data_IF_592076971930
#
_entry.id   IF_592076971930
#
_cell.length_a   1.000
_cell.length_b   1.000
_cell.length_c   1.000
_cell.angle_alpha   90.00
_cell.angle_beta   90.00
_cell.angle_gamma   90.00
#
_symmetry.space_group_name_H-M   'P 1'
#
loop_
_entity.id
_entity.type
_entity.pdbx_description
1 polymer ?
#
# COMPACT_ATOMS: atom_id res chain seq x y z
N UNK A 1 -43.97 36.91 -9.94
CA UNK A 1 -42.26 37.51 -10.52
C UNK A 1 -41.21 37.38 -9.09
N UNK A 2 -40.42 36.52 -8.12
CA UNK A 2 -39.68 36.54 -7.30
C UNK A 2 -39.29 34.96 -7.64
N UNK A 3 -38.50 34.69 -8.00
CA UNK A 3 -37.64 33.04 -8.31
C UNK A 3 -36.59 33.60 -8.77
N UNK A 4 -35.81 33.90 -9.00
CA UNK A 4 -34.49 33.86 -9.86
C UNK A 4 -33.64 34.65 -9.62
N UNK A 5 -33.15 35.45 -9.00
CA UNK A 5 -32.24 35.92 -7.44
C UNK A 5 -31.28 35.30 -6.76
N UNK A 6 -32.13 34.02 -6.25
CA UNK A 6 -31.05 33.27 -5.16
C UNK A 6 -30.22 32.47 -6.04
N UNK A 7 -30.39 31.87 -6.88
CA UNK A 7 -29.46 31.15 -8.00
C UNK A 7 -28.41 31.53 -8.06
N UNK A 8 -28.17 32.94 -8.28
CA UNK A 8 -27.17 33.40 -8.51
C UNK A 8 -25.96 33.78 -7.72
N UNK A 9 -26.58 33.82 -6.18
CA UNK A 9 -25.69 34.48 -5.34
C UNK A 9 -24.80 33.03 -4.82
N UNK A 10 -25.27 31.54 -4.62
CA UNK A 10 -24.65 30.12 -4.26
C UNK A 10 -23.70 30.21 -5.03
N UNK A 11 -23.90 29.96 -6.55
CA UNK A 11 -22.53 29.64 -7.24
C UNK A 11 -21.39 30.61 -7.36
N UNK A 12 -21.50 31.73 -7.41
CA UNK A 12 -20.23 32.73 -7.02
C UNK A 12 -19.79 32.87 -5.40
N UNK A 13 -20.11 32.36 -4.33
CA UNK A 13 -19.65 31.84 -3.07
C UNK A 13 -18.88 30.53 -3.11
N UNK A 14 -19.42 29.58 -3.42
CA UNK A 14 -18.95 28.09 -4.07
C UNK A 14 -17.43 28.28 -4.74
N UNK A 15 -17.01 29.16 -5.59
CA UNK A 15 -16.04 29.81 -6.67
C UNK A 15 -15.03 30.29 -6.02
N UNK A 16 -15.59 30.95 -5.08
CA UNK A 16 -14.25 32.07 -4.07
C UNK A 16 -14.05 30.96 -3.15
N UNK A 17 -14.43 30.14 -2.34
CA UNK A 17 -14.24 29.21 -1.32
C UNK A 17 -12.87 28.72 -2.18
N UNK A 18 -13.40 27.67 -3.01
CA UNK A 18 -12.25 27.06 -3.99
C UNK A 18 -11.05 27.83 -4.11
N UNK A 19 -11.11 29.18 -4.78
CA UNK A 19 -10.05 29.73 -4.94
C UNK A 19 -9.06 29.86 -3.73
N UNK A 20 -9.00 29.92 -2.62
CA UNK A 20 -8.70 29.95 -1.22
C UNK A 20 -7.87 28.93 -0.69
N UNK A 21 -7.81 27.51 -1.19
CA UNK A 21 -7.18 26.41 -0.07
C UNK A 21 -6.52 26.10 -1.76
N UNK A 22 -5.52 26.60 -2.09
CA UNK A 22 -4.40 26.44 -2.73
C UNK A 22 -3.55 25.36 -1.96
N UNK A 23 -3.99 23.92 -1.96
CA UNK A 23 -3.24 22.65 -1.45
C UNK A 23 -2.42 22.86 -2.06
N UNK A 24 -1.00 23.32 -1.15
CA UNK A 24 0.46 22.73 -1.27
C UNK A 24 1.24 21.90 -2.20
N UNK A 25 1.98 21.94 -3.32
CA UNK A 25 2.58 21.58 -4.45
C UNK A 25 1.76 20.17 -4.93
N UNK A 26 1.66 20.35 -6.00
CA UNK A 26 0.73 19.13 -6.74
C UNK A 26 2.41 19.31 -7.85
N UNK A 27 3.00 18.84 -6.90
CA UNK A 27 4.53 18.15 -7.65
C UNK A 27 4.31 16.58 -6.86
N UNK A 28 3.57 16.09 -8.32
CA UNK A 28 3.46 14.71 -7.97
C UNK A 28 4.13 13.49 -8.63
N UNK A 29 4.61 12.73 -7.86
CA UNK A 29 5.02 11.61 -8.04
C UNK A 29 4.70 11.22 -9.44
N UNK A 30 5.56 11.19 -10.41
CA UNK A 30 5.23 10.88 -12.09
C UNK A 30 4.67 9.65 -12.16
N UNK A 31 4.95 8.64 -11.52
CA UNK A 31 3.77 7.61 -11.58
C UNK A 31 3.47 6.41 -10.40
N UNK A 32 2.87 6.38 -9.73
CA UNK A 32 2.50 5.35 -9.05
C UNK A 32 2.84 4.04 -8.96
N UNK A 33 2.89 3.26 -10.19
CA UNK A 33 2.94 1.89 -10.59
C UNK A 33 4.30 1.98 -10.90
N UNK A 34 5.46 2.85 -11.01
CA UNK A 34 6.52 2.71 -11.21
C UNK A 34 7.30 2.71 -10.21
N UNK A 35 6.67 3.74 -9.09
CA UNK A 35 7.49 3.53 -7.79
C UNK A 35 6.95 1.95 -7.58
N UNK A 36 5.68 1.56 -7.49
CA UNK A 36 5.50 0.21 -6.95
C UNK A 36 6.75 -0.85 -7.52
N UNK A 37 6.33 -0.63 -9.05
CA UNK A 37 7.81 -1.62 -10.08
C UNK A 37 9.13 -1.39 -9.10
N UNK A 38 9.86 -0.36 -8.90
CA UNK A 38 11.07 0.12 -8.44
C UNK A 38 11.00 -0.64 -6.97
N UNK A 39 10.29 -0.98 -6.26
CA UNK A 39 10.02 -1.93 -4.78
C UNK A 39 10.05 -2.77 -5.13
N UNK A 40 9.27 -3.77 -6.29
CA UNK A 40 9.80 -4.99 -7.07
C UNK A 40 10.89 -5.12 -7.23
N UNK A 41 11.48 -4.50 -7.71
CA UNK A 41 12.94 -4.60 -8.63
C UNK A 41 13.80 -4.48 -7.57
N UNK A 42 14.14 -3.30 -6.31
CA UNK A 42 14.77 -3.57 -5.16
C UNK A 42 14.57 -4.96 -4.72
N UNK A 43 13.23 -5.64 -4.60
CA UNK A 43 12.99 -7.18 -3.75
C UNK A 43 13.62 -8.41 -4.26
N UNK A 44 13.41 -8.12 -5.93
CA UNK A 44 14.25 -9.00 -6.39
C UNK A 44 15.75 -8.79 -6.59
N UNK A 45 16.27 -7.43 -6.53
CA UNK A 45 17.45 -7.78 -6.70
C UNK A 45 18.41 -8.22 -5.54
N UNK A 46 18.08 -7.99 -4.61
CA UNK A 46 18.24 -8.57 -2.97
C UNK A 46 17.97 -9.61 -2.40
N UNK A 47 17.04 -9.96 -2.82
CA UNK A 47 16.63 -11.45 -2.12
C UNK A 47 15.97 -12.65 -3.14
N UNK A 48 17.09 -12.61 -4.17
CA UNK A 48 16.48 -13.37 -6.03
C UNK A 48 16.38 -14.82 -5.26
N UNK A 49 17.41 -15.20 -4.46
CA UNK A 49 16.90 -16.77 -4.08
C UNK A 49 15.98 -16.73 -3.37
N UNK A 50 15.48 -16.09 -2.28
CA UNK A 50 14.43 -16.25 -1.27
C UNK A 50 12.99 -16.11 -2.19
N UNK A 51 12.93 -15.09 -3.43
CA UNK A 51 12.34 -14.71 -3.57
C UNK A 51 11.76 -16.26 -4.85
N UNK A 52 12.52 -16.67 -5.73
CA UNK A 52 12.34 -17.97 -6.35
C UNK A 52 11.66 -19.02 -5.34
N UNK A 53 12.34 -19.43 -4.14
CA UNK A 53 12.26 -20.53 -3.39
C UNK A 53 10.67 -20.19 -2.74
N UNK A 54 10.44 -18.83 -2.71
CA UNK A 54 8.80 -18.43 -2.42
C UNK A 54 7.62 -18.99 -3.91
N UNK A 55 8.14 -18.45 -4.34
CA UNK A 55 7.10 -18.92 -5.93
C UNK A 55 7.73 -20.57 -6.15
N UNK A 56 8.55 -21.30 -5.85
CA UNK A 56 8.66 -22.92 -6.12
C UNK A 56 7.74 -23.26 -4.56
N UNK A 57 7.84 -22.95 -3.77
CA UNK A 57 7.36 -23.55 -2.47
C UNK A 57 5.55 -23.12 -2.43
N UNK A 58 5.20 -21.87 -3.33
CA UNK A 58 3.98 -21.44 -3.49
C UNK A 58 3.18 -22.78 -4.46
N UNK A 59 3.84 -22.75 -5.74
CA UNK A 59 3.55 -24.06 -6.80
C UNK A 59 3.45 -25.35 -6.18
N UNK A 60 4.57 -25.50 -5.31
CA UNK A 60 4.08 -27.09 -4.63
C UNK A 60 2.82 -27.39 -3.77
N UNK A 61 3.17 -26.34 -3.05
CA UNK A 61 1.52 -26.09 -2.52
C UNK A 61 0.30 -26.20 -3.00
N UNK A 62 0.43 -25.41 -3.85
CA UNK A 62 -0.69 -25.42 -4.72
C UNK A 62 -1.09 -26.44 -5.29
N UNK A 63 0.00 -27.19 -6.11
CA UNK A 63 0.00 -28.55 -6.88
C UNK A 63 -0.73 -29.85 -5.88
N UNK A 64 -0.36 -29.93 -4.70
CA UNK A 64 -0.37 -30.17 -3.35
C UNK A 64 -2.20 -30.39 -2.86
N UNK A 65 -2.86 -29.25 -2.79
CA UNK A 65 -4.01 -28.98 -3.19
C UNK A 65 -4.83 -29.46 -4.05
N UNK A 66 -4.64 -29.08 -5.27
CA UNK A 66 -4.96 -29.67 -6.60
C UNK A 66 -4.98 -31.17 -6.69
N UNK A 67 -3.57 -31.66 -6.15
CA UNK A 67 -4.06 -33.32 -6.37
C UNK A 67 -4.87 -34.08 -5.48
N UNK A 68 -5.60 -33.62 -3.99
CA UNK A 68 -6.59 -33.92 -3.86
C UNK A 68 -7.88 -34.14 -4.59
N UNK A 69 -8.14 -32.71 -5.57
CA UNK A 69 -9.67 -32.98 -6.34
C UNK A 69 -9.26 -33.71 -7.56
N UNK A 70 -7.65 -34.23 -8.03
CA UNK A 70 -7.76 -34.86 -8.89
C UNK A 70 -8.04 -36.20 -8.16
N UNK A 71 -7.57 -36.66 -7.13
CA UNK A 71 -7.38 -37.71 -6.52
C UNK A 71 -9.51 -38.50 -6.20
N UNK A 72 -10.05 -37.82 -5.71
CA UNK A 72 -11.34 -38.12 -6.16
C UNK A 72 -11.93 -38.44 -7.11
N UNK A 73 -11.42 -38.30 -8.77
CA UNK A 73 -11.91 -39.20 -9.58
C UNK A 73 -11.30 -40.92 -9.53
N UNK A 74 -10.38 -40.57 -8.94
CA UNK A 74 -9.28 -41.87 -8.90
C UNK A 74 -9.97 -42.46 -7.73
N UNK A 75 -10.34 -41.90 -6.68
CA UNK A 75 -10.97 -42.63 -5.76
C UNK A 75 -12.24 -43.54 -6.05
N UNK A 76 -12.70 -42.96 -6.65
CA UNK A 76 -14.67 -43.05 -7.56
C UNK A 76 -14.31 -44.05 -8.70
N UNK A 77 -13.40 -43.94 -9.47
CA UNK A 77 -13.85 -44.84 -10.54
C UNK A 77 -12.77 -46.08 -10.16
N UNK A 78 -11.77 -46.11 -9.86
CA UNK A 78 -10.28 -46.80 -9.51
C UNK A 78 -10.58 -47.38 -8.41
N UNK A 79 -11.06 -47.30 -6.97
CA UNK A 79 -10.71 -48.49 -5.98
C UNK A 79 -12.40 -48.06 -5.47
N UNK A 80 -13.50 -47.49 -5.24
CA UNK A 80 -14.83 -47.51 -4.76
C UNK A 80 -15.37 -48.66 -5.66
N UNK A 81 -15.61 -47.95 -7.27
CA UNK A 81 -16.79 -48.28 -7.96
C UNK A 81 -15.86 -50.04 -8.10
N UNK A 82 -14.81 -50.46 -8.41
CA UNK A 82 -14.80 -52.27 -8.43
C UNK A 82 -14.64 -52.46 -7.60
N UNK A 83 -14.07 -51.93 -5.98
CA UNK A 83 -14.54 -52.69 -4.72
C UNK A 83 -16.23 -52.71 -4.61
N UNK A 84 -16.73 -52.01 -4.85
CA UNK A 84 -18.89 -52.56 -4.76
C UNK A 84 -19.24 -53.64 -5.15
N UNK A 85 -18.27 -54.16 -6.31
CA UNK A 85 -18.46 -55.41 -7.50
C UNK A 85 -18.04 -56.43 -6.83
N UNK A 86 -17.64 -56.54 -5.89
CA UNK A 86 -16.38 -57.97 -4.74
C UNK A 86 -17.32 -58.04 -3.81
N UNK A 87 -17.03 -59.36 -3.61
CA UNK A 87 -17.53 -60.09 -2.13
C UNK A 87 -16.81 -59.80 -1.21
N UNK A 88 -15.17 -59.89 -1.71
CA UNK A 88 -14.10 -59.43 -0.77
C UNK A 88 -13.20 -58.30 -1.08
N UNK A 89 -13.65 -57.31 -1.19
CA UNK A 89 -12.54 -55.96 -1.25
C UNK A 89 -11.56 -55.97 -0.43
N UNK A 90 -10.38 -55.83 -1.26
CA UNK A 90 -8.82 -55.60 -1.21
C UNK A 90 -9.13 -53.98 -0.89
N UNK A 91 -8.49 -53.60 0.50
CA UNK A 91 -8.18 -52.20 0.92
C UNK A 91 -7.13 -51.92 0.83
N UNK A 92 -6.04 -52.86 0.54
CA UNK A 92 -4.53 -52.66 0.56
C UNK A 92 -4.16 -51.50 -0.64
N UNK A 93 -4.52 -51.39 -1.80
CA UNK A 93 -4.53 -50.69 -2.68
C UNK A 93 -4.34 -49.29 -2.69
N UNK A 94 -5.30 -49.14 -1.95
CA UNK A 94 -6.40 -48.12 -1.57
C UNK A 94 -5.24 -47.15 -0.60
N UNK A 95 -5.28 -47.89 0.69
CA UNK A 95 -4.49 -47.76 1.65
C UNK A 95 -3.27 -47.06 1.10
N UNK A 96 -2.61 -47.52 0.60
CA UNK A 96 -1.18 -47.12 0.17
C UNK A 96 -0.96 -45.94 -0.92
N UNK A 97 -2.36 -45.85 -2.16
CA UNK A 97 -2.75 -44.61 -2.63
C UNK A 97 -3.16 -43.18 -1.32
N UNK A 98 -3.52 -43.31 -0.05
CA UNK A 98 -4.16 -42.69 0.54
C UNK A 98 -2.73 -42.01 1.30
N UNK A 99 -2.47 -43.00 2.12
CA UNK A 99 -0.52 -42.73 2.11
C UNK A 99 0.08 -42.05 0.97
N UNK A 100 0.05 -42.23 0.43
CA UNK A 100 1.30 -41.02 -0.79
C UNK A 100 0.47 -40.22 -0.90
N UNK A 101 -0.76 -39.81 -0.67
CA UNK A 101 -1.71 -38.68 -0.74
C UNK A 101 -1.27 -37.95 0.37
N UNK A 102 -0.93 -38.52 1.56
CA UNK A 102 -1.05 -38.02 2.62
C UNK A 102 0.51 -37.25 2.66
N UNK A 103 1.53 -37.83 2.02
CA UNK A 103 2.60 -37.52 1.81
C UNK A 103 2.90 -36.29 1.16
N UNK A 104 2.00 -36.27 -0.21
CA UNK A 104 2.31 -35.01 -0.72
C UNK A 104 1.34 -33.87 -0.40
N UNK A 105 0.57 -34.22 0.89
CA UNK A 105 0.02 -32.96 1.81
C UNK A 105 0.77 -32.57 2.23
N UNK A 106 1.60 -33.61 3.30
CA UNK A 106 2.54 -33.15 4.00
C UNK A 106 3.49 -32.20 3.60
N UNK A 107 4.15 -32.17 2.45
CA UNK A 107 5.35 -31.66 2.00
C UNK A 107 4.52 -30.35 1.39
N UNK A 108 3.19 -30.18 0.60
CA UNK A 108 2.58 -28.69 0.83
C UNK A 108 2.61 -28.15 2.00
N UNK A 109 2.21 -28.64 2.80
CA UNK A 109 2.34 -27.92 4.02
C UNK A 109 3.89 -27.38 4.91
N UNK A 110 4.45 -28.00 4.56
CA UNK A 110 5.98 -27.61 4.54
C UNK A 110 6.47 -26.71 4.22
N UNK A 111 5.98 -26.60 2.90
CA UNK A 111 5.92 -25.26 1.76
C UNK A 111 5.24 -24.50 1.83
N UNK A 112 4.12 -24.52 2.41
CA UNK A 112 3.35 -23.49 2.83
C UNK A 112 3.80 -22.80 3.90
N UNK A 113 4.03 -23.13 4.81
CA UNK A 113 5.01 -22.96 5.84
C UNK A 113 6.23 -22.11 5.59
N UNK A 114 7.45 -22.69 4.81
CA UNK A 114 8.75 -22.35 4.45
C UNK A 114 8.74 -20.91 3.76
N UNK A 115 7.68 -20.30 2.61
CA UNK A 115 7.00 -19.44 1.94
C UNK A 115 6.42 -18.25 3.11
N UNK A 116 6.00 -18.51 3.24
CA UNK A 116 5.30 -17.74 4.99
C UNK A 116 6.67 -17.19 5.23
N UNK A 117 7.34 -18.16 6.28
CA UNK A 117 8.33 -17.78 6.91
C UNK A 117 9.47 -16.79 6.36
N UNK A 118 9.87 -17.34 4.88
CA UNK A 118 10.70 -16.62 4.07
C UNK A 118 9.87 -15.07 3.40
N UNK A 119 9.11 -15.30 3.32
CA UNK A 119 8.38 -14.09 3.37
C UNK A 119 8.26 -12.62 4.25
N UNK A 120 8.24 -13.63 5.74
CA UNK A 120 8.34 -12.77 6.74
C UNK A 120 9.78 -11.93 6.92
N UNK A 121 10.67 -12.56 6.71
CA UNK A 121 12.32 -12.13 6.49
C UNK A 121 12.18 -11.22 5.28
N UNK A 122 12.23 -11.28 4.25
CA UNK A 122 12.02 -10.69 3.17
C UNK A 122 11.62 -9.46 3.68
N UNK A 123 9.91 -9.09 4.17
CA UNK A 123 9.17 -8.50 4.30
C UNK A 123 10.17 -7.51 5.26
N UNK A 124 10.82 -7.60 6.54
CA UNK A 124 11.11 -7.87 7.80
C UNK A 124 12.76 -6.35 7.30
N UNK A 125 13.12 -7.65 6.61
CA UNK A 125 14.32 -6.94 5.91
C UNK A 125 14.18 -5.51 5.11
N UNK A 126 13.44 -6.16 4.19
CA UNK A 126 13.24 -4.52 3.05
C UNK A 126 12.75 -3.93 3.85
N UNK A 127 11.89 -3.67 5.02
CA UNK A 127 11.09 -2.68 5.92
C UNK A 127 12.54 -2.03 6.54
N UNK A 128 13.32 -2.74 7.38
CA UNK A 128 14.24 -2.22 8.15
C UNK A 128 15.58 -1.27 6.99
N UNK A 129 15.60 -1.38 6.05
CA UNK A 129 16.64 -1.21 4.76
C UNK A 129 16.04 0.11 4.43
N UNK A 130 14.49 0.28 4.37
CA UNK A 130 14.09 1.66 3.73
C UNK A 130 14.06 2.53 5.22
N UNK A 131 13.20 2.42 5.76
CA UNK A 131 13.51 3.19 6.93
C UNK A 131 14.94 3.53 7.58
N UNK A 132 16.41 3.05 7.43
CA UNK A 132 17.54 3.69 7.62
C UNK A 132 17.98 4.53 6.00
N UNK A 133 17.46 4.11 5.11
CA UNK A 133 17.85 4.70 3.45
C UNK A 133 16.51 5.75 3.79
N UNK A 134 15.44 6.37 4.12
CA UNK A 134 14.73 7.41 4.59
C UNK A 134 15.34 8.01 5.77
N UNK A 135 16.17 7.80 6.49
CA UNK A 135 16.59 8.21 7.62
C UNK A 135 17.40 9.00 7.36
N UNK A 136 19.03 8.44 6.81
CA UNK A 136 19.90 8.91 6.48
C UNK A 136 19.54 9.92 5.05
N UNK A 137 18.57 9.73 4.38
CA UNK A 137 17.82 10.66 3.43
C UNK A 137 17.70 12.29 4.50
N UNK A 138 16.51 11.94 5.34
CA UNK A 138 15.96 12.89 6.17
C UNK A 138 16.97 13.67 6.73
N UNK A 139 18.21 13.21 7.43
CA UNK A 139 19.05 13.79 8.17
C UNK A 139 19.84 14.71 6.95
N UNK A 140 19.94 14.26 5.58
CA UNK A 140 20.91 14.87 4.69
C UNK A 140 20.42 16.25 4.00
N UNK A 141 18.61 16.05 4.81
CA UNK A 141 17.79 17.51 3.64
C UNK A 141 18.05 18.60 4.41
N UNK A 142 17.62 19.80 2.93
CA UNK A 142 17.91 21.19 3.52
C UNK A 142 16.86 21.57 4.99
N UNK A 143 17.42 22.30 5.26
CA UNK A 143 16.25 23.48 6.43
C UNK A 143 15.04 23.69 5.61
N UNK A 144 15.37 24.16 4.65
CA UNK A 144 13.97 24.46 3.91
C UNK A 144 12.89 23.57 3.28
N UNK A 145 13.50 22.33 3.34
CA UNK A 145 12.65 20.97 3.35
C UNK A 145 12.08 21.25 4.15
N UNK A 146 12.33 21.25 5.57
CA UNK A 146 11.16 20.92 6.76
C UNK A 146 9.96 22.45 7.12
N UNK A 147 10.90 23.56 6.83
CA UNK A 147 10.21 24.77 6.35
C UNK A 147 8.99 24.32 5.50
N UNK A 148 8.91 23.88 4.62
CA UNK A 148 8.15 23.73 3.38
C UNK A 148 7.36 22.64 3.73
N UNK A 149 7.27 21.38 4.18
CA UNK A 149 6.48 20.43 4.42
C UNK A 149 5.96 20.54 6.07
N UNK A 150 4.88 20.13 6.05
CA UNK A 150 4.27 19.46 7.52
C UNK A 150 4.86 18.54 8.25
N UNK A 151 5.33 18.49 9.15
CA UNK A 151 5.63 17.13 10.27
C UNK A 151 5.37 16.17 10.09
N UNK A 152 4.14 16.76 10.38
CA UNK A 152 3.08 15.40 10.22
C UNK A 152 2.81 14.43 8.99
N UNK A 153 3.16 15.47 7.61
CA UNK A 153 3.14 14.66 6.66
C UNK A 153 4.69 13.64 6.20
N UNK A 154 5.60 14.07 6.72
CA UNK A 154 7.26 13.69 7.09
C UNK A 154 6.69 12.07 7.80
N UNK A 155 5.95 12.56 8.84
CA UNK A 155 6.00 11.11 9.73
C UNK A 155 4.86 10.15 9.46
N UNK A 156 4.10 10.50 8.09
CA UNK A 156 2.71 9.79 8.26
C UNK A 156 3.84 9.27 7.19
N UNK A 157 4.50 9.36 6.25
CA UNK A 157 5.48 8.57 4.90
C UNK A 157 6.29 7.39 5.68
N UNK A 158 7.32 7.73 6.97
CA UNK A 158 7.52 6.89 7.91
C UNK A 158 6.65 5.53 8.62
N UNK A 159 5.56 6.04 9.02
CA UNK A 159 4.24 5.23 9.54
C UNK A 159 3.24 4.44 8.89
N UNK A 160 2.83 5.40 8.33
CA UNK A 160 1.49 4.82 7.22
C UNK A 160 1.66 4.48 5.95
N UNK A 161 2.67 5.23 5.08
CA UNK A 161 2.97 4.32 4.38
C UNK A 161 4.17 3.01 4.17
N UNK A 162 5.27 3.52 4.83
CA UNK A 162 6.14 2.03 5.07
C UNK A 162 5.10 0.98 5.55
N UNK A 163 4.16 0.68 6.48
CA UNK A 163 3.22 -0.07 6.76
C UNK A 163 2.64 -0.57 5.86
N UNK A 164 1.63 0.30 4.88
CA UNK A 164 0.97 0.01 3.86
C UNK A 164 1.96 -0.99 2.31
N UNK A 165 3.47 -0.12 2.63
CA UNK A 165 4.48 -1.31 1.91
C UNK A 165 4.97 -2.49 2.61
N UNK A 166 4.77 -2.61 3.88
CA UNK A 166 5.11 -3.66 4.56
C UNK A 166 3.81 -4.64 4.02
N UNK A 167 2.52 -4.41 4.39
CA UNK A 167 1.29 -4.99 3.96
C UNK A 167 1.34 -5.51 2.51
N UNK A 168 1.41 -4.75 1.43
CA UNK A 168 1.19 -5.43 0.51
C UNK A 168 2.96 -6.33 0.03
N UNK A 169 3.65 -6.03 0.93
CA UNK A 169 4.67 -7.51 0.55
C UNK A 169 4.38 -8.36 1.35
N UNK A 170 4.09 -8.28 2.45
CA UNK A 170 3.71 -9.45 3.25
C UNK A 170 3.25 -10.55 2.74
N UNK A 171 1.53 -9.85 2.28
CA UNK A 171 0.62 -10.78 2.33
C UNK A 171 -0.31 -10.28 1.10
N UNK A 172 0.12 -9.46 0.11
CA UNK A 172 -0.87 -9.12 -1.18
C UNK A 172 -0.11 -10.10 -2.34
N UNK A 173 1.35 -9.27 -2.34
CA UNK A 173 1.89 -10.06 -3.08
C UNK A 173 1.88 -11.66 -3.00
N UNK A 174 2.78 -12.46 -2.02
CA UNK A 174 2.47 -13.92 -1.49
C UNK A 174 0.79 -13.93 -2.23
N UNK A 175 -0.13 -13.46 -2.13
CA UNK A 175 -1.74 -14.18 -2.21
C UNK A 175 -1.60 -14.25 -3.75
N UNK A 176 -1.14 -13.21 -4.21
CA UNK A 176 -1.60 -13.03 -5.91
C UNK A 176 -0.98 -13.74 -6.49
N UNK A 177 -0.01 -14.19 -6.41
CA UNK A 177 1.22 -15.26 -6.77
C UNK A 177 1.02 -16.78 -6.77
N UNK A 178 0.07 -16.51 -5.26
CA UNK A 178 -0.52 -18.38 -5.13
C UNK A 178 -2.25 -18.23 -5.60
N UNK A 179 -2.94 -16.99 -6.05
CA UNK A 179 -3.78 -17.19 -6.22
C UNK A 179 -3.91 -17.12 -8.11
N UNK A 180 -2.79 -16.52 -8.31
CA UNK A 180 -2.89 -17.09 -10.30
C UNK A 180 -2.31 -18.29 -10.51
N UNK A 181 -1.12 -18.56 -9.62
CA UNK A 181 -1.05 -20.63 -9.20
C UNK A 181 -2.13 -21.27 -9.32
N UNK A 182 -2.67 -20.81 -8.13
CA UNK A 182 -4.15 -21.97 -8.17
C UNK A 182 -4.99 -21.64 -9.14
N UNK A 183 -5.49 -20.52 -9.58
CA UNK A 183 -6.04 -20.60 -10.79
C UNK A 183 -5.98 -20.73 -12.25
N UNK A 184 -4.31 -21.27 -12.97
CA UNK A 184 -3.82 -21.59 -13.69
C UNK A 184 -3.80 -22.46 -13.66
N UNK A 185 -3.45 -23.71 -12.72
CA UNK A 185 -3.14 -24.55 -12.24
C UNK A 185 -4.67 -25.67 -12.21
N UNK A 186 -5.66 -24.94 -11.23
CA UNK A 186 -7.25 -25.68 -11.55
C UNK A 186 -7.80 -25.35 -12.97
N UNK A 187 -7.36 -24.65 -13.70
CA UNK A 187 -7.96 -24.25 -15.08
C UNK A 187 -7.27 -25.30 -16.21
N UNK A 188 -5.90 -25.68 -16.00
CA UNK A 188 -5.58 -26.50 -16.50
C UNK A 188 -5.78 -28.11 -16.22
N UNK A 189 -5.97 -28.20 -15.07
CA UNK A 189 -6.95 -29.48 -14.41
C UNK A 189 -8.27 -29.90 -15.16
N UNK A 190 -8.79 -28.41 -15.36
CA UNK A 190 -10.71 -28.36 -15.54
C UNK A 190 -10.41 -29.06 -16.88
N UNK A 191 -9.76 -28.21 -17.92
CA UNK A 191 -9.42 -28.77 -19.31
C UNK A 191 -8.81 -30.10 -19.58
N UNK A 192 -8.17 -30.42 -18.97
CA UNK A 192 -7.62 -32.47 -18.76
C UNK A 192 -8.63 -32.92 -18.63
N UNK A 193 -9.72 -33.27 -17.92
CA UNK A 193 -11.15 -33.56 -17.03
C UNK A 193 -12.08 -33.26 -18.27
N UNK A 194 -12.42 -32.48 -18.80
CA UNK A 194 -13.72 -32.24 -19.66
C UNK A 194 -14.08 -30.85 -19.90
N UNK A 195 -13.87 -30.72 -21.53
CA UNK A 195 -13.88 -29.18 -21.79
C UNK A 195 -15.12 -28.71 -22.01
N UNK A 196 -16.32 -29.31 -22.74
CA UNK A 196 -17.85 -29.14 -22.23
C UNK A 196 -18.01 -28.01 -20.72
N UNK A 197 -17.61 -28.85 -19.69
CA UNK A 197 -17.74 -28.10 -18.10
C UNK A 197 -16.87 -27.03 -18.13
N UNK A 198 -15.51 -26.93 -18.60
CA UNK A 198 -14.46 -25.96 -18.35
C UNK A 198 -15.45 -24.66 -18.95
N UNK A 199 -15.43 -24.94 -20.44
CA UNK A 199 -16.73 -23.79 -20.84
C UNK A 199 -17.47 -22.96 -20.05
N UNK A 200 -18.50 -23.92 -19.53
CA UNK A 200 -19.55 -23.78 -18.57
C UNK A 200 -19.00 -22.52 -17.65
N UNK A 201 -17.91 -23.54 -16.74
CA UNK A 201 -16.88 -22.61 -15.63
C UNK A 201 -16.47 -21.77 -15.78
N UNK A 202 -15.94 -21.68 -17.28
CA UNK A 202 -15.47 -19.88 -17.82
C UNK A 202 -15.89 -18.96 -18.03
N UNK A 203 -17.15 -19.58 -18.64
CA UNK A 203 -18.34 -17.95 -18.74
C UNK A 203 -18.94 -17.62 -17.09
N UNK A 204 -19.05 -19.16 -16.64
CA UNK A 204 -19.75 -18.47 -14.84
C UNK A 204 -18.60 -17.61 -14.27
N UNK A 205 -17.45 -17.96 -14.71
CA UNK A 205 -16.62 -16.90 -13.90
C UNK A 205 -16.86 -15.80 -14.41
N UNK A 206 -16.56 -15.24 -15.69
CA UNK A 206 -16.44 -14.04 -16.46
C UNK A 206 -18.01 -13.10 -16.15
N UNK A 207 -19.03 -14.17 -15.89
CA UNK A 207 -20.08 -13.31 -15.17
C UNK A 207 -20.10 -12.61 -13.98
N UNK A 208 -18.92 -13.65 -12.90
CA UNK A 208 -18.43 -12.90 -11.78
C UNK A 208 -17.58 -12.09 -11.77
N UNK A 209 -16.93 -12.00 -12.61
CA UNK A 209 -16.27 -10.32 -12.90
C UNK A 209 -16.98 -9.96 -13.26
N UNK A 210 -17.52 -9.65 -13.98
CA UNK A 210 -18.03 -8.58 -14.45
C UNK A 210 -19.24 -8.00 -13.39
N UNK A 211 -19.91 -8.71 -12.10
CA UNK A 211 -21.07 -8.29 -11.27
C UNK A 211 -19.73 -8.05 -10.41
N UNK A 212 -19.24 -8.49 -10.18
CA UNK A 212 -17.74 -7.83 -8.82
C UNK A 212 -17.30 -6.57 -9.08
N UNK A 213 -17.15 -6.65 -10.40
CA UNK A 213 -16.57 -4.73 -10.93
C UNK A 213 -17.83 -3.82 -11.14
N UNK A 214 -18.88 -4.24 -10.95
CA UNK A 214 -19.84 -3.59 -11.36
C UNK A 214 -20.27 -2.98 -10.31
N UNK A 215 -20.23 -4.00 -9.26
CA UNK A 215 -21.06 -3.46 -7.60
C UNK A 215 -19.52 -3.04 -7.20
N UNK A 216 -18.07 -3.36 -7.55
CA UNK A 216 -17.33 -2.46 -6.75
C UNK A 216 -16.79 -1.15 -7.45
N UNK A 217 -17.31 -0.51 -8.45
CA UNK A 217 -17.42 0.67 -9.14
C UNK A 217 -18.41 1.36 -8.98
N UNK A 218 -20.06 0.89 -8.27
CA UNK A 218 -20.93 1.70 -7.22
C UNK A 218 -19.89 1.59 -6.07
N UNK A 219 -19.44 0.87 -5.36
CA UNK A 219 -19.40 1.07 -3.84
C UNK A 219 -18.29 2.26 -3.89
N UNK A 220 -17.50 2.07 -4.78
CA UNK A 220 -16.50 2.39 -4.54
C UNK A 220 -16.88 4.78 -4.84
N UNK A 221 -17.86 5.27 -5.54
CA UNK A 221 -18.43 6.16 -5.90
C UNK A 221 -19.00 6.19 -4.46
N UNK A 222 -19.55 5.53 -3.53
CA UNK A 222 -20.61 5.95 -2.69
C UNK A 222 -18.83 5.99 -1.60
N UNK A 223 -18.17 4.99 -1.44
CA UNK A 223 -16.92 5.38 -0.35
C UNK A 223 -16.43 6.99 -0.58
N UNK A 224 -15.83 7.26 -1.96
CA UNK A 224 -16.11 8.55 -2.17
C UNK A 224 -16.85 9.79 -1.77
N UNK A 225 -17.36 9.51 -2.02
CA UNK A 225 -18.81 10.43 -1.16
C UNK A 225 -18.74 10.10 0.56
N UNK A 226 -18.72 9.24 0.62
CA UNK A 226 -18.87 8.95 2.48
C UNK A 226 -17.21 9.63 2.66
N UNK A 227 -16.07 9.92 2.14
CA UNK A 227 -15.37 10.34 2.63
C UNK A 227 -15.40 12.09 2.48
N UNK A 228 -15.78 12.73 1.59
CA UNK A 228 -16.18 13.99 1.34
C UNK A 228 -17.42 14.19 2.25
N UNK A 229 -18.34 13.74 2.93
CA UNK A 229 -18.97 13.67 4.06
C UNK A 229 -18.52 13.80 5.29
N UNK A 230 -17.51 13.06 5.25
CA UNK A 230 -16.81 13.19 6.52
C UNK A 230 -15.85 14.07 6.83
N UNK A 231 -15.27 14.37 5.58
CA UNK A 231 -14.28 15.87 5.83
C UNK A 231 -15.38 17.04 6.34
N UNK A 232 -16.51 17.01 5.47
CA UNK A 232 -17.54 18.48 5.65
C UNK A 232 -17.77 17.90 7.83
N UNK A 233 -18.37 16.76 8.00
CA UNK A 233 -18.42 16.87 9.62
C UNK A 233 -16.96 17.34 10.37
N UNK A 234 -15.85 16.49 9.49
CA UNK A 234 -14.54 17.04 10.62
C UNK A 234 -14.17 18.65 11.04
N UNK A 235 -14.46 18.98 9.20
CA UNK A 235 -14.21 20.33 9.00
C UNK A 235 -15.28 21.27 10.02
N UNK A 236 -16.64 20.91 10.24
CA UNK A 236 -17.46 21.81 10.78
C UNK A 236 -17.41 21.43 12.81
N UNK A 237 -16.72 20.11 12.97
CA UNK A 237 -16.81 19.77 13.77
C UNK A 237 -15.00 21.06 14.62
N UNK A 238 -14.21 21.09 13.92
CA UNK A 238 -13.39 21.92 14.21
C UNK A 238 -13.48 23.31 14.36
N UNK A 239 -14.37 23.67 13.16
CA UNK A 239 -15.00 25.30 13.34
C UNK A 239 -15.60 25.33 14.48
N UNK A 240 -16.07 24.38 15.05
CA UNK A 240 -17.25 24.40 16.47
C UNK A 240 -16.49 24.68 17.34
N UNK A 241 -15.05 23.95 17.71
CA UNK A 241 -14.06 23.98 18.84
C UNK A 241 -13.27 24.84 18.74
N UNK A 242 -12.94 25.40 17.44
CA UNK A 242 -12.02 26.80 17.20
C UNK A 242 -13.13 28.22 17.96
N UNK A 243 -14.27 28.32 17.39
CA UNK A 243 -15.18 29.15 17.51
C UNK A 243 -15.75 29.05 18.85
N UNK A 244 -15.87 27.92 19.94
CA UNK A 244 -16.87 27.80 21.14
C UNK A 244 -17.16 28.89 21.58
N UNK A 245 -16.30 29.79 22.07
CA UNK A 245 -16.37 31.47 22.90
C UNK A 245 -17.48 32.13 21.97
N UNK A 246 -17.28 31.90 20.72
CA UNK A 246 -18.69 32.78 20.41
C UNK A 246 -19.67 31.71 20.29
N UNK A 247 -19.64 31.04 19.82
CA UNK A 247 -21.19 30.12 19.91
C UNK A 247 -21.42 30.26 21.06
N UNK A 248 -21.36 30.17 22.75
CA UNK A 248 -21.90 30.57 23.62
C UNK A 248 -22.19 31.80 24.04
N UNK A 249 -21.11 32.60 23.45
CA UNK A 249 -21.30 34.32 23.41
C UNK A 249 -22.84 34.50 23.11
N UNK A 250 -23.43 34.28 21.57
CA UNK A 250 -24.28 34.14 21.12
C UNK A 250 -25.43 33.21 21.03
N UNK A 251 -25.25 32.51 22.48
CA UNK A 251 -25.92 31.12 22.86
C UNK A 251 -26.91 30.71 21.18
N UNK A 252 -25.86 30.31 20.35
CA UNK A 252 -25.64 29.52 18.91
C UNK A 252 -25.92 28.08 18.92
N UNK A 253 -26.21 27.61 20.45
CA UNK A 253 -25.37 26.16 20.23
C UNK A 253 -26.60 25.13 19.61
N UNK A 254 -27.98 25.81 20.14
CA UNK A 254 -29.02 24.88 19.23
C UNK A 254 -29.06 24.57 17.63
N UNK A 255 -28.63 25.87 17.06
CA UNK A 255 -28.36 25.73 15.60
C UNK A 255 -26.88 24.99 15.83
N UNK A 256 -26.22 25.23 15.85
CA UNK A 256 -24.86 24.46 15.98
C UNK A 256 -25.11 23.08 15.56
N UNK A 257 -25.73 22.63 16.70
CA UNK A 257 -26.34 21.12 16.83
C UNK A 257 -27.22 20.82 15.71
N UNK A 258 -28.17 21.51 15.48
CA UNK A 258 -29.08 21.36 13.95
C UNK A 258 -28.03 21.26 12.89
N UNK A 259 -26.93 21.95 13.08
CA UNK A 259 -26.80 21.92 11.45
C UNK A 259 -25.52 20.56 10.94
N UNK A 260 -24.97 20.19 12.51
CA UNK A 260 -24.20 19.25 12.77
C UNK A 260 -25.27 17.99 12.26
N UNK A 261 -26.01 17.87 12.90
CA UNK A 261 -26.94 16.81 12.68
C UNK A 261 -27.72 16.91 11.46
N UNK A 262 -27.69 17.69 10.35
CA UNK A 262 -28.27 17.37 8.68
C UNK A 262 -26.54 16.61 8.29
N UNK A 263 -25.28 17.85 8.52
CA UNK A 263 -24.23 17.04 7.81
C UNK A 263 -23.85 15.96 8.60
N UNK A 264 -24.31 15.22 9.49
CA UNK A 264 -24.13 13.96 10.28
C UNK A 264 -24.94 12.53 9.35
N UNK A 265 -26.40 13.32 9.41
CA UNK A 265 -27.47 12.49 8.42
C UNK A 265 -26.52 12.25 6.94
N UNK A 266 -26.04 13.51 6.36
CA UNK A 266 -25.43 12.99 4.56
C UNK A 266 -24.37 11.55 4.96
N UNK A 267 -23.82 11.81 5.79
CA UNK A 267 -22.50 10.85 6.33
C UNK A 267 -22.98 9.64 6.45
N UNK A 268 -24.36 9.59 7.17
CA UNK A 268 -24.82 8.18 7.45
C UNK A 268 -25.59 8.08 6.10
N UNK A 269 -26.36 8.39 5.47
CA UNK A 269 -26.65 8.07 4.04
C UNK A 269 -25.66 7.48 3.15
N UNK A 270 -24.54 8.13 3.18
CA UNK A 270 -23.13 7.44 1.84
C UNK A 270 -22.95 6.84 2.39
N UNK A 271 -22.70 6.45 4.13
CA UNK A 271 -22.06 5.23 4.62
C UNK A 271 -22.71 4.19 4.56
N UNK A 272 -23.94 4.30 4.91
CA UNK A 272 -24.89 3.35 4.31
C UNK A 272 -24.69 2.94 3.10
N UNK A 273 -24.99 3.58 2.07
CA UNK A 273 -25.30 3.00 0.82
C UNK A 273 -23.32 2.44 0.25
N UNK A 274 -22.58 2.85 0.95
CA UNK A 274 -21.06 2.67 0.66
C UNK A 274 -20.94 1.18 1.15
N UNK A 275 -21.63 0.86 2.24
CA UNK A 275 -21.21 -0.63 3.04
C UNK A 275 -22.20 -1.55 2.27
N UNK A 276 -23.77 -0.76 2.43
CA UNK A 276 -24.20 -1.89 1.84
C UNK A 276 -24.08 -2.40 0.20
N UNK A 277 -23.65 -1.75 -0.70
CA UNK A 277 -23.12 -2.40 -1.38
C UNK A 277 -21.58 -3.32 -1.53
N UNK A 278 -21.08 -2.34 -0.33
CA UNK A 278 -19.42 -3.64 -0.69
C UNK A 278 -20.16 -4.78 0.07
N UNK A 279 -20.50 -5.16 1.07
CA UNK A 279 -20.90 -6.04 1.90
C UNK A 279 -21.91 -7.19 0.99
N UNK A 280 -22.86 -6.49 0.09
CA UNK A 280 -23.41 -7.75 -0.47
C UNK A 280 -22.57 -8.35 -1.92
N UNK A 281 -21.20 -7.52 -2.24
CA UNK A 281 -20.28 -8.53 -3.26
C UNK A 281 -19.86 -10.12 -2.73
N UNK A 282 -20.19 -10.29 -1.58
CA UNK A 282 -19.30 -11.59 -0.72
C UNK A 282 -20.34 -12.37 -1.14
N UNK A 283 -21.78 -11.92 -1.03
CA UNK A 283 -22.74 -13.15 -0.64
C UNK A 283 -23.12 -13.14 -2.16
N UNK A 284 -22.90 -12.03 -3.23
CA UNK A 284 -23.35 -12.36 -4.83
C UNK A 284 -22.23 -13.18 -5.29
N UNK A 285 -20.93 -13.12 -4.87
CA UNK A 285 -19.84 -14.08 -5.55
C UNK A 285 -20.26 -15.50 -5.24
N UNK A 286 -20.45 -15.74 -3.83
CA UNK A 286 -20.53 -17.01 -3.50
C UNK A 286 -21.76 -17.61 -4.00
N UNK A 287 -22.86 -17.01 -4.56
CA UNK A 287 -24.09 -17.55 -4.92
C UNK A 287 -24.15 -17.82 -6.25
N UNK A 288 -23.47 -16.95 -6.83
CA UNK A 288 -22.97 -17.18 -8.35
C UNK A 288 -21.68 -18.38 -8.63
N UNK A 289 -20.86 -18.54 -7.82
CA UNK A 289 -20.18 -20.05 -7.31
C UNK A 289 -21.14 -21.29 -7.31
N UNK A 290 -22.04 -20.94 -6.36
CA UNK A 290 -23.20 -21.95 -6.19
C UNK A 290 -24.21 -22.64 -7.16
N UNK A 291 -24.26 -21.32 -8.07
CA UNK A 291 -25.10 -21.50 -9.15
C UNK A 291 -23.97 -22.22 -10.44
N UNK A 292 -22.81 -21.72 -10.55
CA UNK A 292 -21.81 -22.46 -11.76
C UNK A 292 -21.98 -24.04 -11.23
N UNK A 293 -21.98 -23.90 -9.32
CA UNK A 293 -21.73 -25.56 -8.80
C UNK A 293 -22.72 -26.42 -9.44
N UNK A 294 -23.91 -25.88 -9.30
CA UNK A 294 -25.08 -26.75 -9.93
C UNK A 294 -25.19 -26.73 -11.08
N UNK A 295 -25.31 -25.56 -12.19
CA UNK A 295 -25.30 -25.69 -13.53
C UNK A 295 -24.10 -26.83 -14.03
N UNK A 296 -22.87 -26.93 -13.45
CA UNK A 296 -21.81 -28.26 -13.83
C UNK A 296 -22.82 -29.67 -13.63
N UNK A 297 -22.69 -29.36 -12.50
CA UNK A 297 -23.59 -30.45 -11.81
C UNK A 297 -24.75 -31.34 -12.65
N UNK A 298 -25.72 -30.44 -12.99
CA UNK A 298 -26.89 -31.00 -13.78
C UNK A 298 -26.41 -30.66 -15.37
N UNK A 299 -25.76 -30.33 -16.00
CA UNK A 299 -25.00 -30.60 -17.33
C UNK A 299 -24.03 -32.02 -17.43
N UNK A 300 -23.09 -31.71 -16.43
CA UNK A 300 -22.59 -32.87 -16.14
C UNK A 300 -22.97 -34.06 -15.58
N UNK A 301 -23.96 -34.51 -15.01
CA UNK A 301 -24.94 -35.23 -14.81
C UNK A 301 -25.77 -35.83 -16.10
N UNK A 302 -26.27 -34.83 -17.11
CA UNK A 302 -26.43 -35.08 -18.32
C UNK A 302 -25.73 -35.69 -19.38
N UNK A 303 -24.53 -35.06 -19.10
CA UNK A 303 -23.46 -35.52 -20.01
C UNK A 303 -23.36 -37.21 -19.69
N UNK A 304 -22.91 -37.60 -18.22
CA UNK A 304 -22.58 -38.43 -18.09
C UNK A 304 -23.59 -39.94 -18.35
N UNK A 305 -24.47 -39.81 -18.09
CA UNK A 305 -25.77 -40.35 -18.63
C UNK A 305 -26.03 -41.25 -20.02
N UNK A 306 -25.54 -40.04 -20.73
CA UNK A 306 -26.10 -40.32 -21.82
C UNK A 306 -24.60 -40.78 -22.62
N UNK A 307 -23.26 -41.15 -21.61
CA UNK A 307 -22.02 -41.33 -22.57
C UNK A 307 -21.53 -40.50 -23.10
N UNK A 308 -21.55 -39.44 -22.95
CA UNK A 308 -21.03 -38.54 -24.01
C UNK A 308 -19.89 -38.19 -22.85
N UNK A 309 -18.88 -37.57 -24.37
CA UNK A 309 -16.86 -37.33 -23.65
C UNK A 309 -16.93 -38.27 -22.89
N UNK A 310 -17.37 -39.47 -22.41
CA UNK A 310 -16.52 -40.64 -21.79
C UNK A 310 -16.61 -39.76 -20.12
N UNK A 311 -17.49 -38.85 -19.72
CA UNK A 311 -17.47 -38.69 -18.16
C UNK A 311 -18.08 -39.74 -17.35
N UNK A 312 -16.81 -39.88 -16.57
CA UNK A 312 -17.74 -40.56 -15.14
C UNK A 312 -18.03 -40.06 -14.05
N UNK A 313 -18.75 -40.41 -13.16
CA UNK A 313 -19.09 -40.68 -11.76
C UNK A 313 -17.82 -39.28 -11.43
N UNK A 314 -16.59 -40.18 -11.10
CA UNK A 314 -15.43 -40.16 -10.12
C UNK A 314 -14.41 -38.70 -10.78
N UNK A 315 -15.00 -38.44 -12.68
CA UNK A 315 -14.70 -37.11 -13.08
C UNK A 315 -15.70 -36.30 -12.31
N UNK A 316 -16.74 -36.34 -12.48
CA UNK A 316 -18.22 -35.27 -12.35
C UNK A 316 -17.68 -34.42 -11.35
N UNK A 317 -17.09 -35.48 -10.40
CA UNK A 317 -16.79 -35.23 -8.51
C UNK A 317 -16.18 -34.37 -8.70
N UNK A 318 -15.00 -35.20 -9.19
CA UNK A 318 -13.34 -34.37 -8.92
C UNK A 318 -13.76 -33.08 -9.77
N UNK A 319 -14.54 -32.71 -11.01
CA UNK A 319 -14.96 -31.45 -11.53
C UNK A 319 -15.40 -30.70 -10.83
N UNK A 320 -16.35 -30.38 -9.64
CA UNK A 320 -17.45 -29.89 -8.85
C UNK A 320 -16.10 -29.61 -7.88
N UNK A 321 -15.32 -30.25 -7.52
CA UNK A 321 -14.62 -29.93 -6.30
C UNK A 321 -13.74 -28.96 -6.84
N UNK A 322 -13.19 -29.17 -8.26
CA UNK A 322 -12.19 -28.13 -9.20
C UNK A 322 -12.92 -26.99 -9.04
N UNK A 323 -14.10 -26.76 -9.57
CA UNK A 323 -14.79 -25.88 -9.91
C UNK A 323 -15.31 -24.77 -8.34
N UNK A 324 -15.29 -25.14 -7.71
CA UNK A 324 -15.47 -24.82 -6.14
C UNK A 324 -13.99 -23.73 -6.43
N UNK A 325 -12.30 -24.64 -6.22
CA UNK A 325 -11.32 -24.32 -6.15
C UNK A 325 -11.16 -23.20 -7.42
N UNK A 326 -11.94 -22.95 -8.65
CA UNK A 326 -11.56 -22.07 -9.69
C UNK A 326 -12.11 -20.91 -9.42
N UNK A 327 -13.16 -20.68 -8.70
CA UNK A 327 -13.84 -19.32 -8.37
C UNK A 327 -13.36 -18.49 -7.36
N UNK A 328 -12.73 -19.02 -6.04
CA UNK A 328 -12.06 -18.32 -5.17
C UNK A 328 -11.20 -17.60 -5.13
N UNK A 329 -9.86 -17.94 -6.49
CA UNK A 329 -8.89 -17.05 -6.83
C UNK A 329 -9.56 -15.90 -6.87
N UNK A 330 -10.79 -15.83 -7.89
CA UNK A 330 -11.31 -14.33 -8.53
C UNK A 330 -11.20 -13.23 -7.51
N UNK A 331 -12.26 -14.16 -6.77
CA UNK A 331 -12.71 -12.92 -5.38
C UNK A 331 -11.25 -12.68 -4.46
N UNK A 332 -10.52 -13.10 -4.44
CA UNK A 332 -9.16 -12.72 -3.42
C UNK A 332 -8.35 -11.70 -4.39
N UNK A 333 -8.17 -11.72 -6.11
CA UNK A 333 -7.29 -11.39 -6.92
C UNK A 333 -7.91 -9.77 -6.40
N UNK A 334 -9.00 -9.65 -6.62
CA UNK A 334 -10.14 -8.84 -7.04
C UNK A 334 -10.22 -7.76 -5.32
N UNK A 335 -10.41 -8.27 -4.26
CA UNK A 335 -9.64 -7.76 -2.96
C UNK A 335 -8.00 -7.09 -2.67
N UNK A 336 -7.11 -7.88 -3.59
CA UNK A 336 -6.05 -7.13 -3.60
C UNK A 336 -5.48 -5.76 -4.65
N UNK A 337 -6.53 -5.62 -5.07
CA UNK A 337 -6.41 -4.62 -5.93
C UNK A 337 -6.32 -3.39 -5.24
N UNK A 338 -7.16 -3.05 -4.55
CA UNK A 338 -7.18 -1.63 -3.31
C UNK A 338 -6.00 -1.77 -2.73
N UNK A 339 -5.01 -2.93 -1.99
CA UNK A 339 -4.04 -2.58 -1.27
C UNK A 339 -2.95 -2.74 -2.38
N UNK A 340 -2.72 -3.03 -2.98
CA UNK A 340 -2.01 -2.88 -4.72
C UNK A 340 -2.13 -1.08 -4.87
N UNK A 341 -2.80 -0.39 -5.06
CA UNK A 341 -2.88 0.75 -5.12
C UNK A 341 -2.68 1.81 -4.00
N UNK A 342 -3.19 1.57 -3.20
CA UNK A 342 -2.71 2.26 -1.85
C UNK A 342 -1.24 2.23 -1.65
N UNK A 343 -0.51 1.02 -1.91
CA UNK A 343 1.17 0.49 -1.98
C UNK A 343 1.90 1.90 -3.08
N UNK A 344 0.94 1.74 -4.14
CA UNK A 344 1.62 1.89 -5.27
C UNK A 344 1.49 3.38 -5.05
N UNK A 345 0.66 4.35 -4.33
CA UNK A 345 0.76 5.56 -3.87
C UNK A 345 1.80 5.97 -2.75
N UNK A 346 1.85 4.94 -1.95
CA UNK A 346 2.59 4.98 -0.64
C UNK A 346 4.07 4.91 -1.07
N UNK A 347 4.57 3.62 -2.09
CA UNK A 347 5.89 3.82 -2.37
C UNK A 347 6.40 4.68 -3.33
N UNK A 348 5.50 5.76 -3.77
CA UNK A 348 5.52 7.16 -4.86
C UNK A 348 6.28 8.15 -3.95
N UNK A 349 5.25 8.10 -2.30
CA UNK A 349 6.06 9.16 -1.75
C UNK A 349 6.97 8.77 -0.49
N UNK A 350 7.43 7.69 -0.53
CA UNK A 350 8.18 7.48 0.27
C UNK A 350 9.75 7.15 -0.92
N UNK A 351 9.40 7.50 -2.01
CA UNK A 351 11.14 7.17 -3.06
C UNK A 351 10.97 8.64 -3.15
N UNK A 352 9.76 9.40 -3.61
CA UNK A 352 9.93 10.92 -3.71
C UNK A 352 10.66 11.07 -2.58
N UNK A 353 10.76 11.19 -1.10
CA UNK A 353 10.93 11.47 0.03
C UNK A 353 12.68 11.49 0.11
N UNK A 354 12.83 9.59 -0.72
CA UNK A 354 14.04 9.14 -0.48
C UNK A 354 15.07 9.77 -1.83
N UNK A 355 14.31 9.87 -3.02
CA UNK A 355 15.29 10.85 -3.90
C UNK A 355 14.90 12.17 -4.33
N UNK A 356 14.44 12.97 -3.06
CA UNK A 356 15.41 14.36 -3.03
C UNK A 356 16.55 14.91 -3.02
N UNK A 357 16.81 16.20 -2.81
CA UNK A 357 18.34 16.36 -3.01
C UNK A 357 19.13 16.58 -1.48
N UNK A 358 19.81 15.81 -1.61
CA UNK A 358 20.25 16.37 -0.18
C UNK A 358 21.01 17.80 -0.09
N UNK A 359 21.31 18.43 1.10
CA UNK A 359 21.73 19.40 1.44
C UNK A 359 23.45 19.62 0.63
N UNK A 360 23.81 20.34 -0.39
CA UNK A 360 24.98 20.47 -0.70
C UNK A 360 25.52 21.73 0.27
N UNK A 361 26.79 21.55 0.59
CA UNK A 361 27.80 22.65 0.85
C UNK A 361 28.69 23.03 -0.28
N UNK A 362 28.28 24.00 -0.94
CA UNK A 362 29.51 24.59 -1.92
C UNK A 362 30.38 25.87 -1.12
N UNK A 363 30.18 25.94 -0.05
CA UNK A 363 31.04 26.59 0.79
C UNK A 363 32.45 26.87 0.91
N UNK A 364 33.30 27.70 0.40
CA UNK A 364 35.08 27.91 0.56
C UNK A 364 35.78 28.19 1.80
N UNK A 365 34.43 28.37 2.92
CA UNK A 365 35.01 28.68 4.21
C UNK A 365 34.55 27.78 5.06
N UNK A 366 35.89 26.87 5.19
CA UNK A 366 35.23 25.59 6.39
C UNK A 366 35.76 26.21 7.80
N UNK A 367 35.13 25.34 9.04
CA UNK A 367 35.55 25.61 10.49
C UNK A 367 36.56 24.08 10.65
N UNK A 368 37.10 24.47 11.05
CA UNK A 368 38.61 23.59 11.73
C UNK A 368 39.06 23.70 13.00
N UNK A 369 39.63 22.70 13.12
CA UNK A 369 40.06 22.78 14.92
C UNK A 369 41.89 23.34 14.83
N UNK A 370 41.88 24.50 15.73
CA UNK A 370 43.33 25.22 14.99
C UNK A 370 44.25 25.37 16.68
N UNK A 371 45.25 25.64 15.72
CA UNK A 371 46.22 25.31 17.76
C UNK A 371 46.83 26.99 17.04
N UNK A 372 47.35 27.99 17.66
CA UNK A 372 48.15 28.58 18.02
C UNK A 372 49.67 28.58 17.89
N UNK A 373 50.86 28.80 17.15
CA UNK A 373 52.25 28.23 16.85
C UNK A 373 52.86 29.20 18.14
N UNK A 374 54.08 29.13 17.98
CA UNK A 374 54.94 29.75 18.65
C UNK A 374 55.04 31.53 18.60
N UNK A 375 54.57 31.64 17.30
CA UNK A 375 54.51 32.87 16.85
C UNK A 375 53.23 33.64 16.90
N UNK A 376 52.12 32.77 17.58
CA UNK A 376 50.87 33.46 17.74
C UNK A 376 50.08 32.82 16.56
N UNK A 377 50.06 32.53 15.20
CA UNK A 377 49.31 32.24 14.49
C UNK A 377 48.58 30.93 13.98
N UNK A 378 47.45 31.01 13.67
CA UNK A 378 46.61 30.21 13.68
C UNK A 378 47.03 29.01 12.67
N UNK A 379 46.77 27.73 12.83
CA UNK A 379 47.19 26.32 12.23
C UNK A 379 46.10 25.20 12.74
N UNK A 380 45.87 24.68 11.62
CA UNK A 380 45.15 23.83 11.70
C UNK A 380 45.54 22.19 12.37
N UNK A 381 44.73 21.69 13.09
CA UNK A 381 45.35 20.73 13.61
C UNK A 381 44.07 19.18 13.36
N UNK A 382 44.24 18.14 13.73
CA UNK A 382 43.20 17.47 13.98
C UNK A 382 43.05 16.79 15.81
N UNK A 383 43.77 17.35 16.48
CA UNK A 383 43.74 17.27 17.96
C UNK A 383 42.50 18.03 17.93
N UNK A 384 42.11 17.92 19.21
CA UNK A 384 40.66 18.80 19.78
C UNK A 384 41.05 19.78 21.01
N UNK A 385 41.15 20.71 20.17
CA UNK A 385 42.53 21.97 21.28
C UNK A 385 41.28 22.99 21.88
N UNK A 386 39.71 22.73 21.41
CA UNK A 386 38.74 23.30 21.94
C UNK A 386 39.06 24.84 21.16
N UNK A 387 39.96 25.27 20.73
CA UNK A 387 39.80 26.76 19.78
C UNK A 387 39.32 26.19 18.36
N UNK A 388 38.45 27.37 17.41
CA UNK A 388 38.25 27.00 16.03
C UNK A 388 38.44 28.18 15.38
N UNK A 389 38.75 28.07 14.10
CA UNK A 389 38.75 28.87 13.18
C UNK A 389 38.28 28.72 11.52
N UNK A 390 38.10 29.87 11.34
CA UNK A 390 37.52 29.69 9.68
C UNK A 390 38.81 29.40 9.11
N UNK A 391 38.75 28.31 8.24
CA UNK A 391 39.62 27.95 7.46
C UNK A 391 39.41 28.78 6.01
N UNK A 392 39.85 30.07 5.28
CA UNK A 392 39.42 30.30 3.81
C UNK A 392 40.54 30.17 3.32
N UNK A 393 39.77 29.42 2.02
CA UNK A 393 40.86 29.22 0.64
C UNK A 393 40.44 30.21 -0.23
N UNK A 394 41.54 31.53 -0.34
CA UNK A 394 41.20 32.40 -1.72
C UNK A 394 41.65 31.21 -3.38
N UNK A 395 41.04 32.28 -3.85
CA UNK A 395 41.13 31.46 -5.39
C UNK A 395 42.77 31.58 -6.04
N UNK A 396 43.68 32.39 -5.07
CA UNK A 396 45.02 32.55 -5.72
C UNK A 396 45.94 31.26 -5.40
N UNK A 397 45.37 30.86 -4.35
CA UNK A 397 46.10 29.03 -3.36
C UNK A 397 46.24 29.43 -1.87
N UNK A 398 46.35 30.73 -1.83
CA UNK A 398 46.31 31.05 -0.26
C UNK A 398 45.52 30.85 0.93
N UNK A 399 46.20 29.96 2.09
CA UNK A 399 45.01 29.64 3.22
C UNK A 399 45.13 30.48 3.87
N UNK A 400 43.83 31.34 4.24
CA UNK A 400 43.95 31.75 5.85
C UNK A 400 43.19 31.85 6.56
N UNK A 401 43.58 31.82 8.11
CA UNK A 401 42.22 31.01 9.36
C UNK A 401 42.27 32.62 10.11
N UNK A 402 41.37 32.43 10.77
CA UNK A 402 40.44 33.62 10.79
C UNK A 402 39.65 32.89 12.48
N UNK A 403 40.02 33.24 14.01
CA UNK A 403 39.67 32.50 15.05
C UNK A 403 38.07 32.38 15.04
N UNK A 404 37.68 32.04 15.73
CA UNK A 404 35.92 31.91 15.69
C UNK A 404 35.53 32.78 17.20
N UNK A 405 35.39 33.83 17.02
CA UNK A 405 35.27 34.51 18.29
C UNK A 405 33.31 34.90 18.65
N UNK A 406 32.99 33.64 17.60
CA UNK A 406 31.48 33.97 18.08
C UNK A 406 30.47 34.83 17.87
N UNK A 407 31.18 36.01 16.98
CA UNK A 407 30.59 37.47 16.84
C UNK A 407 29.69 37.05 15.11
N UNK A 408 28.51 37.31 14.96
CA UNK A 408 27.62 37.43 14.13
C UNK A 408 27.11 38.58 13.40
N UNK A 409 27.65 39.02 12.36
CA UNK A 409 26.71 40.44 11.95
C UNK A 409 26.10 39.87 10.70
N UNK A 410 25.14 40.48 10.52
CA UNK A 410 24.40 40.78 9.45
C UNK A 410 24.17 42.12 8.38
N UNK A 411 24.46 42.73 7.40
CA UNK A 411 24.68 44.26 7.27
C UNK A 411 23.52 43.79 5.75
N UNK A 412 22.54 44.55 5.93
CA UNK A 412 21.82 44.73 4.33
C UNK A 412 21.55 43.17 4.05
N UNK A 413 21.21 42.19 4.68
CA UNK A 413 20.67 40.78 4.34
C UNK A 413 19.61 40.74 4.05
N UNK A 414 19.55 40.35 2.62
CA UNK A 414 17.90 39.74 2.26
C UNK A 414 18.35 38.12 2.30
N UNK A 415 16.71 37.28 2.75
CA UNK A 415 16.43 36.33 2.78
C UNK A 415 15.37 35.60 2.21
N UNK A 416 15.66 34.61 1.29
CA UNK A 416 14.47 33.90 0.58
C UNK A 416 14.75 32.78 0.05
N UNK A 417 13.96 31.55 0.76
CA UNK A 417 14.29 29.81 0.50
C UNK A 417 13.91 29.93 -1.21
N UNK A 418 13.19 30.95 -2.39
CA UNK A 418 13.15 30.35 -3.25
C UNK A 418 13.58 32.11 -4.45
N UNK A 419 14.75 32.34 -4.93
CA UNK A 419 14.80 33.26 -5.84
C UNK A 419 13.77 34.31 -6.21
N UNK A 420 12.55 34.18 -6.16
CA UNK A 420 10.97 35.01 -6.53
C UNK A 420 10.34 35.42 -5.29
N UNK A 421 10.62 35.08 -4.26
CA UNK A 421 10.36 35.12 -3.11
C UNK A 421 10.98 35.42 -1.62
N UNK A 422 11.63 36.60 -1.82
CA UNK A 422 12.72 36.98 -0.74
C UNK A 422 11.61 36.95 0.76
N UNK A 423 11.61 36.29 1.71
CA UNK A 423 10.75 36.48 3.19
C UNK A 423 11.65 37.56 3.96
N UNK A 424 13.00 37.72 4.04
CA UNK A 424 13.68 38.83 5.01
C UNK A 424 13.93 39.68 4.07
N UNK A 425 13.95 40.68 4.34
CA UNK A 425 14.35 42.55 3.71
C UNK A 425 15.21 43.34 4.49
N UNK A 426 16.17 43.38 4.03
CA UNK A 426 17.41 44.59 4.87
C UNK A 426 17.80 44.49 6.28
N UNK A 427 18.10 43.38 6.48
CA UNK A 427 18.46 42.55 7.97
C UNK A 427 19.01 43.28 8.44
N UNK A 428 19.78 44.02 9.24
CA UNK A 428 20.85 44.31 10.43
C UNK A 428 20.52 43.91 11.73
N UNK A 429 21.80 43.25 12.12
CA UNK A 429 21.47 42.81 13.13
C UNK A 429 23.25 42.17 13.74
N UNK A 430 23.59 42.74 14.94
CA UNK A 430 24.67 42.47 15.63
C UNK A 430 24.44 41.05 16.51
N UNK A 431 25.22 40.09 16.83
CA UNK A 431 25.08 39.32 18.17
C UNK A 431 26.36 39.17 18.01
N UNK A 432 26.49 39.15 19.52
CA UNK A 432 27.86 38.85 20.34
C UNK A 432 27.35 37.76 21.30
N UNK A 433 28.63 36.88 21.31
CA UNK A 433 28.28 35.68 22.48
C UNK A 433 27.92 36.01 23.89
N UNK A 434 28.49 37.61 24.18
CA UNK A 434 28.30 37.45 25.59
C UNK A 434 26.43 38.05 25.98
N UNK A 435 25.78 38.35 24.55
CA UNK A 435 24.44 39.04 24.83
C UNK A 435 23.48 37.96 24.81
N UNK A 436 23.15 36.73 24.18
CA UNK A 436 22.87 36.01 23.71
C UNK A 436 22.53 35.03 24.98
N UNK A 437 21.75 35.27 25.67
CA UNK A 437 21.59 33.98 26.98
C UNK A 437 21.26 32.81 25.86
N UNK A 438 21.94 31.35 26.69
CA UNK A 438 21.59 30.31 25.82
C UNK A 438 20.06 30.18 26.48
N UNK A 439 18.98 29.86 25.69
CA UNK A 439 17.87 29.31 25.84
C UNK A 439 17.80 28.11 25.61
N UNK A 440 18.12 27.93 27.31
CA UNK A 440 18.15 26.11 27.83
C UNK A 440 16.53 25.86 27.53
N UNK A 441 15.77 25.44 26.99
CA UNK A 441 14.36 24.68 27.13
C UNK A 441 14.72 23.29 26.83
#
# INVERSE_FOLDING_TARGET
MTGNTEKYSENKMDDKVDAGLKRPGKDQGKNPMKALGRLIRYILKEYKLACITVVVSILISALAILSISMFMQKLIDVYIEPMMKQSSPDYGPLAHRMLGLGLILVLGIICAYAYNRIMVNVTQGTMKRLRVQLFERMESLPISFFDTHAHGDIMSVYTNDVDTLRQVISQSMPQLINSSITFISTLIAMIVLDIPLTVLSVVMVLIMIKATSSLGAKSGRYFMKQQQDLGKVNGYIEEMMSGQKVVKVFSHEEKAYDDFCKLNRSLQDSAYKANMIANITMPVNANLGNISYVLCAVLGGVLAVNGWSGLTIGTLVAFLTLNKSFTMPVTQISQQINAIVMAAAGADRVFTMTDEKPEEDEGYVELVNAKKDADGNLTETEERTGLWAWRHRHETGEVTYRELTGEVEFENVDFGYNPDKIVLHDINMLSLIHISEPTRH
#
